data_IF_615213523005
#
_entry.id   IF_615213523005
#
_cell.length_a   1.000
_cell.length_b   1.000
_cell.length_c   1.000
_cell.angle_alpha   90.00
_cell.angle_beta   90.00
_cell.angle_gamma   90.00
#
_symmetry.space_group_name_H-M   'P 1'
#
loop_
_entity.id
_entity.type
_entity.pdbx_description
1 polymer ?
#
# COMPACT_ATOMS: atom_id res chain seq x y z
N UNK A 1 -3.20 -6.94 12.48
CA UNK A 1 -3.18 -7.85 11.96
C UNK A 1 -1.50 -7.48 11.11
N UNK A 2 -1.49 -8.67 11.39
CA UNK A 2 0.49 -8.95 10.50
C UNK A 2 0.21 -8.63 9.37
N UNK A 3 1.00 -7.50 8.66
CA UNK A 3 1.00 -7.56 7.30
C UNK A 3 2.08 -8.34 6.48
N UNK A 4 2.79 -9.16 7.31
CA UNK A 4 3.35 -10.19 6.32
C UNK A 4 2.10 -11.35 5.73
N UNK A 5 1.08 -11.26 6.88
CA UNK A 5 0.07 -12.48 6.23
C UNK A 5 -1.00 -11.82 4.94
N UNK A 6 -0.35 -10.18 4.34
CA UNK A 6 -1.19 -9.87 2.88
C UNK A 6 0.01 -9.33 1.87
N UNK A 7 1.70 -10.32 2.08
CA UNK A 7 2.07 -10.34 1.02
C UNK A 7 2.31 -11.34 0.62
N UNK A 8 2.08 -11.66 -0.87
CA UNK A 8 1.79 -12.96 -1.70
C UNK A 8 3.48 -13.21 -1.25
N UNK A 9 3.99 -14.22 -1.07
CA UNK A 9 5.65 -14.47 -1.14
C UNK A 9 5.62 -14.54 -2.85
N UNK A 10 6.90 -14.35 -3.21
CA UNK A 10 7.16 -14.34 -4.59
C UNK A 10 7.02 -15.59 -5.58
N UNK A 11 6.54 -16.61 -4.81
CA UNK A 11 6.52 -18.04 -5.58
C UNK A 11 5.08 -18.58 -4.96
N UNK A 12 4.33 -17.64 -4.60
CA UNK A 12 2.36 -17.86 -4.34
C UNK A 12 2.06 -17.56 -5.30
N UNK A 13 1.12 -17.65 -5.36
CA UNK A 13 -0.46 -17.68 -6.31
C UNK A 13 -0.71 -16.00 -6.62
N UNK A 14 -0.73 -15.34 -7.54
CA UNK A 14 -0.26 -13.79 -8.03
C UNK A 14 -2.08 -13.66 -7.61
N UNK A 15 -2.71 -14.88 -8.07
CA UNK A 15 -4.60 -14.68 -7.98
C UNK A 15 -4.90 -15.01 -6.74
N UNK A 16 -4.16 -15.57 -5.97
CA UNK A 16 -4.55 -15.76 -4.39
C UNK A 16 -4.11 -14.48 -4.23
N UNK A 17 -3.57 -13.59 -3.74
CA UNK A 17 -3.04 -12.71 -3.20
C UNK A 17 -3.93 -11.46 -3.85
N UNK A 18 -4.33 -11.55 -5.11
CA UNK A 18 -5.20 -10.65 -5.60
C UNK A 18 -6.69 -10.76 -5.16
N UNK A 19 -7.17 -11.54 -4.62
CA UNK A 19 -8.12 -12.28 -4.34
C UNK A 19 -8.20 -12.02 -2.87
N UNK A 20 -7.44 -12.07 -1.84
CA UNK A 20 -7.41 -11.54 -0.88
C UNK A 20 -7.06 -10.06 -0.37
N UNK A 21 -6.38 -9.40 -1.24
CA UNK A 21 -7.05 -8.12 -1.29
C UNK A 21 -7.81 -7.54 -1.72
N UNK A 22 -8.38 -7.95 -2.73
CA UNK A 22 -9.46 -7.70 -2.74
C UNK A 22 -10.88 -7.66 -1.90
N UNK A 23 -10.64 -8.62 -1.08
CA UNK A 23 -11.54 -9.55 0.07
C UNK A 23 -11.61 -8.58 1.29
N UNK A 24 -10.07 -7.88 1.66
CA UNK A 24 -9.78 -7.09 2.09
C UNK A 24 -10.21 -5.81 2.23
N UNK A 25 -10.08 -5.19 0.73
CA UNK A 25 -10.78 -4.15 0.14
C UNK A 25 -12.11 -3.81 0.47
N UNK A 26 -13.39 -5.08 0.33
CA UNK A 26 -14.68 -4.81 0.30
C UNK A 26 -14.64 -5.15 1.97
N UNK A 27 -13.90 -5.92 3.00
CA UNK A 27 -14.07 -5.63 4.28
C UNK A 27 -14.10 -4.29 4.75
N UNK A 28 -13.10 -3.53 4.08
CA UNK A 28 -12.58 -1.91 4.89
C UNK A 28 -13.96 -1.19 4.35
N UNK A 29 -14.17 -1.39 3.21
CA UNK A 29 -15.48 -0.65 2.47
C UNK A 29 -16.47 -0.66 3.22
N UNK A 30 -16.86 -1.62 3.91
CA UNK A 30 -18.25 -1.77 4.42
C UNK A 30 -18.44 -1.77 5.98
N UNK A 31 -16.70 -1.62 6.29
CA UNK A 31 -16.29 -1.59 8.03
C UNK A 31 -17.30 -0.15 8.30
N UNK A 32 -18.13 0.00 9.40
CA UNK A 32 -18.47 1.19 10.00
C UNK A 32 -17.66 2.08 11.24
N UNK A 33 -16.76 0.65 11.67
CA UNK A 33 -15.48 1.26 12.65
C UNK A 33 -14.76 1.85 11.91
N UNK A 34 -13.72 2.45 13.17
CA UNK A 34 -12.33 3.31 12.26
C UNK A 34 -11.29 2.04 11.92
N UNK A 35 -10.99 2.67 11.17
CA UNK A 35 -9.82 1.76 10.28
C UNK A 35 -8.67 2.60 10.04
N UNK A 36 -7.80 1.98 10.74
CA UNK A 36 -5.84 2.45 11.01
C UNK A 36 -5.53 1.24 9.63
N UNK A 37 -4.19 1.62 8.88
CA UNK A 37 -3.33 0.97 7.76
C UNK A 37 -2.29 1.63 8.44
N UNK A 38 -1.47 0.26 8.72
CA UNK A 38 -0.02 1.02 9.11
C UNK A 38 0.60 -0.03 7.98
N UNK A 39 1.44 1.01 7.07
CA UNK A 39 1.93 0.94 5.98
C UNK A 39 3.67 0.47 6.18
N UNK A 40 3.54 -1.02 6.37
CA UNK A 40 5.14 -1.36 6.57
C UNK A 40 5.73 -2.54 5.77
N UNK A 41 7.25 -2.12 5.14
CA UNK A 41 7.26 -2.86 4.03
C UNK A 41 7.01 -2.22 2.72
N UNK A 42 6.49 -3.49 2.09
CA UNK A 42 5.91 -3.12 0.72
C UNK A 42 4.56 -3.21 0.71
N UNK A 43 3.96 -2.10 0.62
CA UNK A 43 2.77 -1.81 0.09
C UNK A 43 2.45 -1.23 -1.43
N UNK A 44 2.53 -2.76 -1.86
CA UNK A 44 2.30 -2.49 -3.46
C UNK A 44 0.76 -3.23 -4.08
N UNK A 45 0.53 -2.58 -5.41
CA UNK A 45 -0.18 -3.04 -6.11
C UNK A 45 -1.38 -3.17 -5.29
N UNK A 46 -1.41 -4.83 -5.23
CA UNK A 46 -3.12 -4.67 -4.40
C UNK A 46 -3.31 -4.87 -2.72
N UNK A 47 -2.14 -4.69 -2.78
CA UNK A 47 -2.03 -4.35 -1.05
C UNK A 47 -2.57 -2.89 -0.68
N UNK A 48 -2.15 -1.77 -1.97
CA UNK A 48 -2.17 -0.76 -1.31
C UNK A 48 -3.32 -0.19 -1.99
N UNK A 49 -3.87 -1.14 -2.59
CA UNK A 49 -5.40 -0.87 -3.31
C UNK A 49 -6.53 -1.23 -1.91
N UNK A 50 -5.83 -2.42 -1.74
CA UNK A 50 -6.47 -2.67 -0.54
C UNK A 50 -6.73 -2.18 0.75
N UNK A 51 -5.67 -1.00 1.15
CA UNK A 51 -5.44 -0.56 2.56
C UNK A 51 -5.81 1.12 1.96
N UNK A 52 -5.99 1.41 0.83
CA UNK A 52 -6.76 2.27 0.88
C UNK A 52 -7.96 3.16 0.85
N UNK A 53 -8.65 2.27 1.39
CA UNK A 53 -10.04 2.70 1.85
C UNK A 53 -10.17 2.74 3.46
N UNK A 54 -8.53 2.88 4.19
CA UNK A 54 -8.66 3.11 5.82
C UNK A 54 -8.85 4.76 5.94
N UNK A 55 -9.26 4.82 6.99
CA UNK A 55 -9.52 6.51 7.59
C UNK A 55 -8.05 7.38 7.64
N UNK A 56 -7.42 6.47 8.47
CA UNK A 56 -6.27 6.52 8.60
C UNK A 56 -4.75 5.83 7.84
N UNK A 57 -4.09 6.16 7.24
CA UNK A 57 -2.84 5.25 6.99
C UNK A 57 -1.36 5.90 7.35
N UNK A 58 -0.58 5.45 8.12
CA UNK A 58 0.49 5.42 8.36
C UNK A 58 1.16 5.03 7.47
N UNK A 59 2.35 5.36 7.39
CA UNK A 59 3.49 5.34 6.60
C UNK A 59 4.72 4.99 7.74
N UNK A 60 5.17 3.37 7.69
CA UNK A 60 5.98 3.55 8.21
C UNK A 60 7.76 4.23 7.46
N UNK A 61 8.52 4.71 8.21
CA UNK A 61 9.96 5.45 7.67
C UNK A 61 10.83 3.94 6.92
N UNK A 62 11.04 4.03 6.08
CA UNK A 62 11.45 2.87 4.89
C UNK A 62 10.64 2.00 4.58
N UNK A 63 9.68 1.86 4.39
CA UNK A 63 8.01 1.61 3.81
C UNK A 63 8.64 1.40 1.61
N UNK A 64 7.71 0.71 1.43
CA UNK A 64 7.67 1.41 0.11
C UNK A 64 6.25 1.42 -0.81
N UNK A 65 5.69 2.39 -0.95
CA UNK A 65 4.73 2.42 -1.22
C UNK A 65 4.17 2.96 -2.74
N UNK A 66 3.82 1.80 -3.56
CA UNK A 66 3.41 2.34 -4.93
C UNK A 66 2.02 1.62 -5.60
N UNK A 67 1.41 1.97 -6.43
CA UNK A 67 0.38 1.36 -6.88
C UNK A 67 0.57 0.50 -7.89
N UNK A 68 2.03 0.52 -8.93
CA UNK A 68 2.71 -0.60 -9.57
C UNK A 68 4.06 -1.35 -8.48
N UNK A 69 4.56 -2.51 -8.67
CA UNK A 69 6.03 -3.10 -8.73
C UNK A 69 6.88 -2.04 -9.28
N UNK A 70 7.85 -1.28 -8.77
CA UNK A 70 8.91 -0.49 -9.32
C UNK A 70 9.40 -1.09 -10.99
N UNK A 71 10.05 -2.09 -10.72
CA UNK A 71 9.84 -2.69 -12.07
C UNK A 71 9.53 -2.83 -13.33
N UNK A 72 8.13 -2.86 -12.98
CA UNK A 72 7.29 -2.67 -13.67
C UNK A 72 6.89 -1.49 -14.08
N UNK A 73 6.65 -0.20 -13.19
CA UNK A 73 6.45 0.77 -13.35
C UNK A 73 7.71 1.37 -14.28
N UNK A 74 9.03 1.60 -14.16
CA UNK A 74 10.56 2.00 -14.56
C UNK A 74 10.11 1.00 -16.42
N UNK A 75 9.77 0.14 -16.35
CA UNK A 75 9.88 -0.56 -17.79
C UNK A 75 8.74 0.11 -18.40
N UNK A 76 7.85 1.06 -17.92
CA UNK A 76 7.00 1.34 -18.80
C UNK A 76 7.08 2.69 -19.04
N UNK A 77 7.60 3.60 -17.99
CA UNK A 77 8.21 5.37 -17.89
C UNK A 77 9.11 5.48 -18.52
N UNK A 78 10.52 4.77 -18.21
CA UNK A 78 11.66 4.66 -19.00
C UNK A 78 12.01 3.64 -19.99
N UNK A 79 11.00 3.39 -20.89
CA UNK A 79 11.10 2.30 -21.84
C UNK A 79 12.10 2.54 -22.54
N UNK A 80 12.01 3.64 -23.34
CA UNK A 80 12.93 4.04 -24.50
C UNK A 80 14.61 4.39 -23.79
N UNK A 81 14.65 4.57 -22.68
CA UNK A 81 16.40 4.69 -22.19
C UNK A 81 16.79 3.41 -21.96
N UNK A 82 15.84 2.75 -21.56
CA UNK A 82 15.78 1.12 -20.83
C UNK A 82 16.53 -0.24 -22.89
N UNK A 83 15.74 0.52 -23.46
CA UNK A 83 15.43 -0.87 -24.56
C UNK A 83 17.32 0.52 -25.20
N UNK A 84 17.31 1.06 -25.01
CA UNK A 84 18.91 1.67 -25.79
C UNK A 84 20.12 1.44 -25.08
N UNK A 85 20.00 1.15 -23.98
CA UNK A 85 20.93 0.35 -22.87
C UNK A 85 21.50 -1.10 -23.48
N UNK A 86 22.85 -1.10 -23.27
CA UNK A 86 23.32 -2.40 -23.69
C UNK A 86 22.96 -3.60 -22.44
N UNK A 87 22.59 -2.92 -21.54
CA UNK A 87 22.37 -4.19 -20.52
C UNK A 87 20.89 -3.57 -19.74
N UNK A 88 20.28 -4.09 -20.75
CA UNK A 88 18.61 -4.11 -20.26
C UNK A 88 18.27 -4.45 -18.69
N UNK A 89 18.30 -5.67 -18.21
CA UNK A 89 18.37 -5.93 -16.69
C UNK A 89 19.29 -4.97 -16.01
N UNK A 90 20.33 -4.53 -15.77
CA UNK A 90 21.18 -3.74 -14.94
C UNK A 90 20.65 -2.33 -14.88
N UNK A 91 20.27 -1.71 -15.92
CA UNK A 91 19.68 -0.63 -16.21
C UNK A 91 18.56 -0.45 -16.00
N UNK A 92 17.35 -1.51 -16.24
CA UNK A 92 15.83 -1.62 -15.13
C UNK A 92 15.91 -1.55 -13.40
N UNK A 93 17.42 -2.66 -13.25
CA UNK A 93 17.36 -2.57 -11.80
C UNK A 93 17.64 -1.19 -11.10
N UNK A 94 18.55 -0.63 -11.96
CA UNK A 94 18.99 0.93 -11.56
C UNK A 94 18.07 1.62 -11.10
N UNK A 95 16.87 1.57 -12.45
CA UNK A 95 16.53 2.82 -12.75
C UNK A 95 15.36 2.43 -11.26
N UNK A 96 14.47 1.22 -11.56
CA UNK A 96 14.27 0.58 -9.86
C UNK A 96 14.33 1.19 -8.70
N UNK A 97 15.82 1.10 -8.71
CA UNK A 97 16.38 1.59 -6.77
C UNK A 97 15.95 2.56 -7.10
N UNK A 98 16.41 4.05 -8.15
CA UNK A 98 16.36 5.33 -8.32
C UNK A 98 14.62 5.24 -7.84
N UNK A 99 13.59 5.10 -8.86
CA UNK A 99 12.18 5.39 -8.44
C UNK A 99 11.67 5.04 -7.09
N UNK A 100 12.64 3.83 -6.40
CA UNK A 100 12.04 3.14 -5.80
C UNK A 100 12.31 4.47 -4.13
N UNK A 101 13.21 4.63 -4.33
CA UNK A 101 14.05 5.69 -3.41
C UNK A 101 13.63 7.34 -3.71
N UNK A 102 12.87 8.05 -4.25
CA UNK A 102 12.51 8.93 -4.92
C UNK A 102 10.81 9.06 -4.25
N UNK A 103 10.13 8.20 -5.53
CA UNK A 103 8.77 7.93 -5.89
C UNK A 103 8.25 7.23 -4.65
N UNK A 104 8.63 6.18 -4.61
CA UNK A 104 7.80 4.83 -3.39
C UNK A 104 8.18 5.34 -2.25
N UNK A 105 9.01 6.42 -1.44
CA UNK A 105 9.20 6.52 -0.34
C UNK A 105 8.19 7.17 0.65
N UNK A 106 8.12 6.79 2.07
CA UNK A 106 6.98 7.06 3.03
C UNK A 106 6.83 8.30 3.12
N UNK A 107 8.33 9.26 2.61
CA UNK A 107 7.34 10.98 2.76
C UNK A 107 6.76 11.17 1.69
N UNK A 108 7.00 11.07 0.49
CA UNK A 108 6.75 10.96 -0.72
C UNK A 108 5.13 10.61 -0.88
N UNK A 109 4.75 9.70 0.03
CA UNK A 109 3.51 8.73 0.12
C UNK A 109 2.88 9.74 0.59
N UNK A 110 3.30 10.25 1.71
CA UNK A 110 2.76 11.63 2.49
C UNK A 110 2.50 12.68 1.59
N UNK A 111 3.92 12.92 0.92
CA UNK A 111 3.06 14.57 -0.02
C UNK A 111 2.28 14.41 -1.22
N UNK A 112 1.94 13.15 -1.69
CA UNK A 112 1.26 12.75 -2.66
C UNK A 112 -0.36 12.14 -2.52
N UNK A 113 -0.85 12.34 -0.82
CA UNK A 113 -1.77 12.20 -0.14
C UNK A 113 -2.35 10.38 0.14
N UNK A 114 -1.29 9.50 -0.60
CA UNK A 114 -1.00 7.61 -1.02
C UNK A 114 -1.08 7.58 0.94
N UNK A 115 -0.59 8.42 1.72
CA UNK A 115 -0.23 8.11 3.40
C UNK A 115 -0.64 9.27 4.01
N UNK A 116 -1.33 9.60 5.10
CA UNK A 116 -1.65 10.48 5.57
C UNK A 116 -0.49 11.07 6.68
N UNK A 117 0.25 10.19 6.90
CA UNK A 117 1.28 10.63 7.95
C UNK A 117 2.63 9.35 7.90
N UNK A 118 3.72 10.08 8.39
CA UNK A 118 5.10 8.98 8.40
C UNK A 118 5.18 8.84 9.81
N UNK A 119 5.49 7.26 9.99
CA UNK A 119 6.40 7.07 11.64
C UNK A 119 7.19 6.24 11.69
N UNK A 120 8.21 6.39 12.23
CA UNK A 120 9.51 5.71 12.85
C UNK A 120 8.92 4.16 13.32
N UNK A 121 9.76 3.37 12.76
CA UNK A 121 9.18 1.99 13.07
C UNK A 121 8.91 1.35 15.11
N UNK A 122 10.22 2.27 15.68
CA UNK A 122 9.87 2.37 17.10
C UNK A 122 8.29 2.71 17.86
N UNK A 123 8.01 3.69 16.88
CA UNK A 123 7.01 4.45 17.29
C UNK A 123 5.70 4.54 16.91
N UNK A 124 5.53 2.80 15.73
CA UNK A 124 4.25 2.57 15.32
C UNK A 124 3.58 2.33 15.68
N UNK A 125 3.72 1.53 17.24
CA UNK A 125 2.34 1.01 17.92
C UNK A 125 2.10 2.47 18.48
N UNK A 126 2.64 3.98 19.06
CA UNK A 126 2.30 4.76 19.77
C UNK A 126 1.25 5.54 18.71
N UNK A 127 1.92 5.15 17.60
CA UNK A 127 0.98 5.89 16.71
C UNK A 127 -0.51 5.62 16.12
N UNK A 128 -0.53 4.15 15.62
CA UNK A 128 -1.65 3.76 15.78
C UNK A 128 -2.14 3.56 16.93
N UNK A 129 -2.38 3.38 17.93
CA UNK A 129 -3.01 3.77 19.15
C UNK A 129 -3.56 5.21 19.58
N UNK A 130 -2.88 6.25 19.29
CA UNK A 130 -3.24 7.54 18.62
C UNK A 130 -3.98 7.92 17.80
N UNK A 131 -4.12 7.17 16.32
CA UNK A 131 -4.77 7.18 15.23
C UNK A 131 -6.49 6.57 15.58
N UNK A 132 -6.66 5.16 16.82
CA UNK A 132 -7.92 5.31 17.01
C UNK A 132 -8.13 6.00 18.11
N UNK A 133 -7.51 6.60 18.90
CA UNK A 133 -8.17 7.90 19.95
C UNK A 133 -8.76 8.96 19.07
N UNK A 134 -8.01 9.56 17.76
CA UNK A 134 -8.58 10.48 17.14
C UNK A 134 -9.69 10.31 16.20
N UNK A 135 -10.03 8.65 16.09
CA UNK A 135 -10.98 8.00 15.44
C UNK A 135 -12.15 7.64 16.24
N UNK A 136 -11.99 7.99 17.57
CA UNK A 136 -12.66 7.53 18.29
C UNK A 136 -13.98 7.82 18.68
N UNK A 137 -14.61 9.19 18.07
CA UNK A 137 -15.75 9.93 17.68
C UNK A 137 -16.30 9.47 16.25
N UNK A 138 -15.63 8.81 15.40
CA UNK A 138 -15.98 8.25 14.41
C UNK A 138 -17.25 8.20 14.31
N UNK A 139 -18.05 8.32 13.53
CA UNK A 139 -20.04 7.56 12.99
C UNK A 139 -19.58 7.61 11.37
N UNK A 140 -20.41 6.55 11.41
CA UNK A 140 -20.46 6.45 10.13
C UNK A 140 -22.65 5.55 9.54
N UNK A 141 -22.47 6.42 8.93
CA UNK A 141 -23.69 6.17 8.67
C UNK A 141 -23.83 5.88 7.35
N UNK A 142 -24.67 4.48 6.89
CA UNK A 142 -24.53 3.52 5.90
C UNK A 142 -26.03 2.82 5.80
N UNK A 143 -26.41 2.94 4.67
CA UNK A 143 -27.36 2.20 4.33
C UNK A 143 -27.19 0.32 4.35
N UNK A 144 -28.43 0.04 5.08
CA UNK A 144 -28.13 -1.41 5.62
C UNK A 144 -28.15 -2.31 4.61
N UNK A 145 -27.17 -2.89 4.18
CA UNK A 145 -26.68 -3.99 3.28
C UNK A 145 -26.56 -5.44 3.89
N UNK A 146 -26.84 -6.41 2.96
CA UNK A 146 -26.77 -7.96 3.60
C UNK A 146 -25.49 -8.58 3.45
N UNK A 147 -24.27 -7.74 2.51
CA UNK A 147 -23.14 -8.30 1.89
C UNK A 147 -22.73 -7.27 1.29
N UNK A 148 -21.16 -6.79 1.63
CA UNK A 148 -20.27 -6.38 0.86
C UNK A 148 -20.12 -6.89 -0.81
N UNK A 149 -19.79 -6.02 -1.86
CA UNK A 149 -19.80 -6.31 -2.99
C UNK A 149 -18.31 -6.67 -2.98
N UNK A 150 -17.86 -7.87 -3.69
CA UNK A 150 -16.28 -7.97 -3.66
C UNK A 150 -15.93 -8.10 -4.97
N UNK A 151 -15.23 -6.92 -5.46
CA UNK A 151 -14.15 -7.11 -6.51
C UNK A 151 -13.64 -8.36 -7.24
N UNK A 152 -14.23 -9.43 -8.45
CA UNK A 152 -13.43 -10.57 -8.37
C UNK A 152 -12.47 -10.27 -9.37
#
# INVERSE_FOLDING_TARGET
VDPEAFVPSATDDIAGGIREAARLAATYADATTAKVALLAGKAVGPVYTALANADLKIAVNGCVVSALEPNAAVSVLYKSEIDASDNIIAATNAKAAAYTAEVCSAANAVACGAADMTCDAANARASVVAAFELLSTKRAARLPKKHGNMAL
#
